data_IF_119259896015
#
_entry.id   IF_119259896015
#
_cell.length_a   1.000
_cell.length_b   1.000
_cell.length_c   1.000
_cell.angle_alpha   90.00
_cell.angle_beta   90.00
_cell.angle_gamma   90.00
#
_symmetry.space_group_name_H-M   'P 1'
#
loop_
_entity.id
_entity.type
_entity.pdbx_description
1 polymer ?
#
# COMPACT_ATOMS: atom_id res chain seq x y z
N UNK A 1 -51.62 -29.32 -2.19
CA UNK A 1 -50.89 -27.92 -1.78
C UNK A 1 -49.69 -28.12 -1.32
N UNK A 2 -48.50 -27.88 -1.32
CA UNK A 2 -47.17 -28.47 -0.60
C UNK A 2 -47.02 -27.14 0.15
N UNK A 3 -46.84 -26.88 1.15
CA UNK A 3 -45.98 -25.69 1.48
C UNK A 3 -44.73 -25.36 1.23
N UNK A 4 -44.29 -25.10 0.54
CA UNK A 4 -43.25 -24.57 -0.03
C UNK A 4 -41.60 -23.35 0.53
N UNK A 5 -42.44 -23.04 1.70
CA UNK A 5 -42.26 -21.32 2.38
C UNK A 5 -41.42 -21.13 3.37
N UNK A 6 -40.69 -22.42 4.11
CA UNK A 6 -40.29 -22.55 5.29
C UNK A 6 -38.58 -22.47 5.05
N UNK A 7 -37.93 -22.56 3.95
CA UNK A 7 -36.69 -22.80 3.63
C UNK A 7 -35.60 -21.03 3.66
N UNK A 8 -35.96 -20.15 3.79
CA UNK A 8 -35.35 -19.28 3.09
C UNK A 8 -34.76 -18.39 4.57
N UNK A 9 -35.55 -18.75 5.60
CA UNK A 9 -34.96 -18.26 6.75
C UNK A 9 -33.54 -18.94 7.67
N UNK A 10 -33.20 -19.66 7.00
CA UNK A 10 -31.92 -20.58 8.01
C UNK A 10 -30.83 -20.02 7.12
N UNK A 11 -31.08 -19.50 5.43
CA UNK A 11 -29.70 -18.66 5.18
C UNK A 11 -29.38 -17.30 5.69
N UNK A 12 -29.94 -16.76 6.17
CA UNK A 12 -29.58 -15.42 6.08
C UNK A 12 -28.71 -15.12 7.90
N UNK A 13 -29.00 -16.02 8.40
CA UNK A 13 -28.54 -16.62 10.00
C UNK A 13 -26.75 -15.95 10.10
N UNK A 14 -25.64 -16.78 8.45
CA UNK A 14 -24.79 -16.48 8.70
C UNK A 14 -23.78 -15.52 8.26
N UNK A 15 -24.18 -14.65 8.31
CA UNK A 15 -23.87 -13.30 7.96
C UNK A 15 -23.54 -12.45 9.09
N UNK A 16 -23.31 -12.66 10.59
CA UNK A 16 -22.77 -11.68 11.46
C UNK A 16 -21.03 -12.06 12.11
N UNK A 17 -20.36 -12.52 11.92
CA UNK A 17 -19.52 -12.64 12.36
C UNK A 17 -18.98 -11.49 12.67
N UNK A 18 -18.69 -11.18 13.74
CA UNK A 18 -17.96 -9.66 13.48
C UNK A 18 -16.65 -9.18 13.23
N UNK A 19 -17.27 -7.78 12.06
CA UNK A 19 -16.36 -7.85 11.17
C UNK A 19 -15.24 -7.54 11.58
N UNK A 20 -14.69 -7.06 13.08
CA UNK A 20 -13.30 -7.39 13.53
C UNK A 20 -12.72 -8.61 13.61
N UNK A 21 -13.35 -9.95 13.42
CA UNK A 21 -12.93 -11.36 13.52
C UNK A 21 -11.91 -11.55 12.18
N UNK A 22 -13.26 -11.16 11.19
CA UNK A 22 -12.36 -11.57 9.71
C UNK A 22 -10.93 -10.21 9.48
N UNK A 23 -11.00 -9.23 9.97
CA UNK A 23 -10.08 -8.57 9.32
C UNK A 23 -8.65 -8.85 10.32
N UNK A 24 -8.77 -9.01 11.62
CA UNK A 24 -7.53 -9.89 12.68
C UNK A 24 -7.29 -11.09 11.48
N UNK A 25 -8.19 -12.29 10.89
CA UNK A 25 -8.07 -12.99 10.40
C UNK A 25 -7.20 -12.99 8.57
N UNK A 26 -7.51 -11.99 8.24
CA UNK A 26 -6.71 -11.31 6.85
C UNK A 26 -5.59 -10.50 7.30
N UNK A 27 -5.47 -10.45 8.20
CA UNK A 27 -3.81 -9.72 8.63
C UNK A 27 -2.50 -11.03 8.63
N UNK A 28 -3.50 -12.01 9.38
CA UNK A 28 -3.00 -13.43 9.40
C UNK A 28 -2.71 -14.33 8.50
N UNK A 29 -3.69 -14.11 7.67
CA UNK A 29 -3.54 -15.44 6.28
C UNK A 29 -2.45 -15.26 5.09
N UNK A 30 -1.66 -14.19 4.95
CA UNK A 30 -0.47 -14.09 4.77
C UNK A 30 0.81 -15.22 5.66
N UNK A 31 0.92 -15.00 6.51
CA UNK A 31 2.09 -15.74 7.36
C UNK A 31 1.47 -17.45 7.44
N UNK A 32 -0.29 -17.39 8.05
CA UNK A 32 -0.88 -19.02 7.95
C UNK A 32 -0.43 -19.69 6.46
N UNK A 33 -0.63 -19.01 5.31
CA UNK A 33 -0.53 -19.33 4.09
C UNK A 33 1.06 -19.88 3.85
N UNK A 34 1.60 -19.12 4.30
CA UNK A 34 3.04 -19.28 3.94
C UNK A 34 4.04 -20.35 4.39
N UNK A 35 3.62 -20.66 6.17
CA UNK A 35 4.20 -22.11 6.71
C UNK A 35 3.67 -23.32 5.83
N UNK A 36 2.84 -23.20 4.78
CA UNK A 36 2.21 -24.55 4.06
C UNK A 36 3.50 -24.67 3.28
N UNK A 37 3.75 -23.48 2.39
CA UNK A 37 4.59 -23.35 1.30
C UNK A 37 6.13 -23.79 1.44
N UNK A 38 6.82 -24.76 1.49
CA UNK A 38 8.14 -25.35 1.35
C UNK A 38 9.21 -24.15 0.51
N UNK A 39 9.28 -22.72 0.57
CA UNK A 39 9.80 -21.92 -0.27
C UNK A 39 11.15 -21.66 0.72
N UNK A 40 12.63 -22.09 0.27
CA UNK A 40 13.35 -21.92 0.82
C UNK A 40 13.79 -20.76 0.74
N UNK A 41 13.90 -19.93 2.09
CA UNK A 41 14.87 -18.50 1.86
C UNK A 41 13.81 -17.57 2.22
N UNK A 42 12.45 -17.33 2.81
CA UNK A 42 11.87 -16.23 3.69
C UNK A 42 12.04 -17.03 4.95
N UNK A 43 13.16 -17.00 5.53
CA UNK A 43 12.65 -16.74 6.87
C UNK A 43 11.63 -15.62 7.52
N UNK A 44 10.44 -16.34 7.11
CA UNK A 44 9.20 -15.43 7.81
C UNK A 44 8.86 -15.80 9.11
N UNK A 45 8.66 -14.93 9.99
CA UNK A 45 8.04 -15.01 11.04
C UNK A 45 6.96 -15.53 11.30
N UNK A 46 7.23 -16.61 12.04
CA UNK A 46 6.46 -18.05 12.22
C UNK A 46 5.06 -17.50 13.11
N UNK A 47 3.78 -17.50 12.67
CA UNK A 47 2.84 -17.14 13.34
C UNK A 47 2.99 -18.49 14.65
N UNK A 48 2.33 -17.95 15.41
CA UNK A 48 1.95 -18.49 16.91
C UNK A 48 0.91 -19.82 16.37
N UNK A 49 1.33 -20.71 17.46
CA UNK A 49 0.24 -21.79 17.65
C UNK A 49 -1.48 -21.37 17.96
N UNK A 50 -1.13 -20.58 18.79
CA UNK A 50 -2.66 -19.87 18.67
C UNK A 50 -3.37 -19.17 18.02
N UNK A 51 -2.87 -18.18 17.27
CA UNK A 51 -3.31 -18.07 15.61
C UNK A 51 -3.11 -18.64 14.73
N UNK A 52 -2.50 -19.61 14.40
CA UNK A 52 -2.51 -20.61 13.74
C UNK A 52 -4.14 -21.30 13.90
N UNK A 53 -4.50 -21.81 15.13
CA UNK A 53 -5.20 -22.89 15.57
C UNK A 53 -6.42 -21.62 15.46
N UNK A 54 -6.39 -20.61 15.66
CA UNK A 54 -8.01 -19.45 14.82
C UNK A 54 -7.77 -19.10 13.71
N UNK A 55 -6.56 -18.85 13.20
CA UNK A 55 -7.25 -18.53 11.90
C UNK A 55 -7.74 -20.20 10.98
N UNK A 56 -7.21 -21.23 11.14
CA UNK A 56 -7.52 -22.58 10.95
C UNK A 56 -8.89 -23.01 11.29
N UNK A 57 -9.60 -22.83 12.57
CA UNK A 57 -11.18 -22.52 12.82
C UNK A 57 -11.87 -21.84 12.28
N UNK A 58 -11.44 -20.69 12.37
CA UNK A 58 -12.25 -19.26 11.40
C UNK A 58 -12.46 -20.13 9.82
N UNK A 59 -11.34 -20.07 8.97
CA UNK A 59 -11.29 -20.64 7.62
C UNK A 59 -12.55 -21.64 7.87
N UNK A 60 -12.74 -22.84 8.57
CA UNK A 60 -13.94 -23.62 8.30
C UNK A 60 -15.39 -22.59 8.58
N UNK A 61 -15.18 -21.61 8.81
CA UNK A 61 -16.61 -20.97 8.82
C UNK A 61 -16.86 -19.83 8.28
N UNK A 62 -15.78 -18.88 7.90
CA UNK A 62 -15.84 -17.90 6.86
C UNK A 62 -15.64 -18.67 5.66
N UNK A 63 -16.35 -18.45 4.20
CA UNK A 63 -16.34 -18.59 2.84
C UNK A 63 -15.26 -17.66 2.71
N UNK A 64 -15.57 -16.27 3.01
CA UNK A 64 -14.77 -14.69 2.50
C UNK A 64 -13.56 -15.07 2.90
N UNK A 65 -12.87 -15.43 3.91
CA UNK A 65 -11.53 -15.87 4.16
C UNK A 65 -10.90 -17.12 3.29
N UNK A 66 -11.53 -18.11 3.76
CA UNK A 66 -11.23 -18.82 2.64
C UNK A 66 -10.70 -18.60 1.23
N UNK A 67 -11.55 -17.99 0.04
CA UNK A 67 -11.31 -17.80 -1.28
C UNK A 67 -10.17 -16.75 -1.03
N UNK A 68 -10.11 -15.91 0.14
CA UNK A 68 -8.69 -14.62 0.43
C UNK A 68 -7.54 -16.20 0.35
N UNK A 69 -7.72 -16.26 1.09
CA UNK A 69 -6.46 -17.48 1.73
C UNK A 69 -6.09 -18.00 0.25
N UNK A 70 -7.11 -18.87 -0.18
CA UNK A 70 -6.34 -19.45 -1.63
C UNK A 70 -6.27 -18.56 -2.69
N UNK A 71 -6.65 -17.31 -2.96
CA UNK A 71 -6.18 -16.29 -3.52
C UNK A 71 -4.56 -15.94 -3.53
N UNK A 72 -4.17 -16.09 -1.87
CA UNK A 72 -3.03 -15.62 -1.18
C UNK A 72 -2.07 -16.75 -1.87
N UNK A 73 -2.55 -17.74 -1.59
CA UNK A 73 -2.22 -19.19 -2.00
C UNK A 73 -1.57 -19.10 -3.63
N UNK A 74 -2.26 -18.81 -4.31
CA UNK A 74 -2.29 -19.20 -6.05
C UNK A 74 -1.42 -17.97 -6.21
N UNK A 75 -1.25 -16.73 -6.07
CA UNK A 75 -0.15 -15.75 -5.68
C UNK A 75 0.88 -15.89 -5.77
N UNK A 76 1.33 -16.66 -4.44
CA UNK A 76 2.22 -17.18 -4.13
C UNK A 76 2.89 -18.15 -5.15
N UNK A 77 2.54 -19.30 -5.66
CA UNK A 77 2.82 -20.10 -6.64
C UNK A 77 2.83 -19.71 -7.70
N UNK A 78 2.75 -18.61 -8.03
CA UNK A 78 3.29 -17.68 -9.46
C UNK A 78 4.73 -17.02 -8.76
N UNK A 79 5.05 -16.93 -8.08
CA UNK A 79 6.13 -15.94 -7.59
C UNK A 79 7.18 -16.11 -8.35
N UNK A 80 7.73 -15.31 -9.52
CA UNK A 80 8.87 -15.83 -9.96
C UNK A 80 9.99 -16.07 -8.84
N UNK A 81 10.66 -17.18 -8.84
CA UNK A 81 12.33 -17.40 -8.37
C UNK A 81 13.19 -15.72 -8.46
N UNK A 82 13.40 -15.52 -7.71
CA UNK A 82 14.81 -14.19 -7.40
C UNK A 82 15.95 -14.79 -7.89
N UNK A 83 16.36 -14.04 -9.50
CA UNK A 83 17.87 -14.02 -9.66
C UNK A 83 18.49 -14.14 -8.14
N UNK A 84 19.58 -15.20 -8.88
CA UNK A 84 20.88 -15.26 -8.09
C UNK A 84 21.75 -14.51 -7.34
N UNK A 85 21.82 -13.62 -8.19
CA UNK A 85 22.53 -12.16 -8.30
C UNK A 85 22.23 -10.85 -7.54
N UNK A 86 20.53 -10.97 -7.11
CA UNK A 86 19.94 -10.04 -6.70
C UNK A 86 20.43 -9.84 -5.01
N UNK A 87 20.53 -10.53 -4.67
CA UNK A 87 21.09 -10.74 -3.35
C UNK A 87 21.91 -9.87 -2.80
N UNK A 88 23.17 -10.45 -3.88
CA UNK A 88 24.66 -9.48 -4.29
C UNK A 88 24.43 -8.22 -4.80
N UNK A 89 23.86 -7.96 -5.37
CA UNK A 89 23.47 -6.73 -5.77
C UNK A 89 22.93 -5.72 -4.61
N UNK A 90 22.05 -6.59 -3.76
CA UNK A 90 21.62 -5.66 -2.91
C UNK A 90 22.18 -5.54 -1.70
N UNK A 91 23.05 -6.05 -1.70
CA UNK A 91 24.44 -5.85 -0.24
C UNK A 91 25.45 -4.95 -0.47
N UNK A 92 25.73 -5.26 -2.08
CA UNK A 92 26.70 -4.28 -2.42
C UNK A 92 25.99 -2.91 -2.70
N UNK A 93 24.68 -2.49 -2.98
CA UNK A 93 24.06 -1.70 -3.24
C UNK A 93 24.03 -0.93 -1.69
N UNK A 94 23.48 -1.67 -0.82
CA UNK A 94 23.21 -0.83 0.97
C UNK A 94 25.03 -0.97 1.73
N UNK A 95 25.83 -1.35 0.81
CA UNK A 95 27.18 -1.44 1.57
C UNK A 95 27.75 0.77 0.85
N UNK A 96 27.35 0.76 -0.12
CA UNK A 96 27.58 2.14 -0.95
C UNK A 96 26.53 3.13 -0.79
N UNK A 97 25.68 2.68 -0.13
CA UNK A 97 24.99 4.07 0.46
C UNK A 97 25.77 4.70 1.44
N UNK A 98 25.67 6.08 1.40
CA UNK A 98 26.45 7.01 2.21
C UNK A 98 25.94 6.52 3.33
N UNK A 99 25.94 6.27 4.34
CA UNK A 99 25.15 6.31 6.17
C UNK A 99 24.64 7.52 5.97
N UNK A 100 23.69 7.86 5.94
CA UNK A 100 22.82 9.22 6.71
C UNK A 100 23.39 10.08 7.42
N UNK A 101 23.73 11.02 6.59
CA UNK A 101 24.55 11.90 5.85
C UNK A 101 24.94 12.55 7.82
N UNK A 102 26.10 12.56 8.46
CA UNK A 102 26.58 12.79 9.86
C UNK A 102 26.67 14.41 9.75
N UNK A 103 25.78 15.36 9.75
CA UNK A 103 25.57 16.45 9.94
C UNK A 103 26.54 16.76 10.86
N UNK A 104 27.64 17.20 10.76
CA UNK A 104 28.24 18.19 11.53
C UNK A 104 27.88 19.22 11.30
N UNK A 105 27.33 18.96 12.92
CA UNK A 105 27.14 19.89 14.34
C UNK A 105 26.83 21.64 14.12
N UNK A 106 26.25 21.97 12.66
CA UNK A 106 25.99 23.51 12.33
C UNK A 106 24.60 23.51 12.32
N UNK A 107 23.62 22.68 12.62
CA UNK A 107 22.13 22.80 12.18
C UNK A 107 21.45 23.69 13.67
N UNK A 108 22.30 23.83 14.61
CA UNK A 108 21.57 24.51 15.92
C UNK A 108 20.56 25.70 16.12
N UNK A 109 21.64 26.44 15.15
CA UNK A 109 21.26 27.95 15.17
C UNK A 109 20.08 28.19 13.45
N UNK A 110 19.61 27.12 12.71
CA UNK A 110 18.40 27.02 11.85
C UNK A 110 17.49 26.64 12.41
N UNK A 111 17.43 25.67 13.27
CA UNK A 111 16.36 25.54 13.57
C UNK A 111 14.96 25.99 14.47
N UNK A 112 15.47 27.74 14.89
CA UNK A 112 14.61 28.42 15.14
C UNK A 112 13.41 29.12 14.39
N UNK A 113 14.10 29.06 13.02
CA UNK A 113 13.40 30.07 12.53
C UNK A 113 12.18 29.27 11.56
N UNK A 114 12.81 27.83 11.20
CA UNK A 114 11.84 26.46 10.48
C UNK A 114 10.58 26.66 11.56
N UNK A 115 10.62 26.44 13.16
CA UNK A 115 9.59 26.32 14.07
C UNK A 115 8.70 27.60 14.09
N UNK A 116 9.46 28.85 13.90
CA UNK A 116 8.28 29.66 13.87
C UNK A 116 7.34 29.85 12.44
N UNK A 117 8.04 29.66 11.65
CA UNK A 117 7.18 29.60 10.51
C UNK A 117 6.26 28.53 10.72
N UNK A 118 6.36 27.23 10.88
CA UNK A 118 5.41 26.31 10.84
C UNK A 118 4.30 26.83 12.36
N UNK A 119 5.14 27.13 13.47
CA UNK A 119 3.82 27.81 14.38
C UNK A 119 2.98 29.00 13.71
N UNK A 120 3.20 29.66 12.88
CA UNK A 120 2.77 31.05 12.27
C UNK A 120 1.53 30.42 11.11
N UNK A 121 1.90 29.19 10.14
CA UNK A 121 1.44 28.62 9.48
C UNK A 121 0.06 27.58 9.94
N UNK A 122 0.48 27.12 11.41
CA UNK A 122 -0.64 26.60 11.75
C UNK A 122 -1.56 26.96 12.37
N UNK A 123 -1.27 28.44 12.80
CA UNK A 123 -2.93 29.49 13.84
C UNK A 123 -3.44 30.07 12.84
N UNK A 124 -3.15 30.07 11.40
CA UNK A 124 -3.99 31.17 10.38
C UNK A 124 -5.20 30.13 10.24
N UNK A 125 -5.00 28.42 9.25
CA UNK A 125 -5.76 27.02 8.91
C UNK A 125 -6.80 27.08 9.87
N UNK A 126 -6.94 27.27 11.61
CA UNK A 126 -7.59 26.72 12.24
C UNK A 126 -8.62 27.96 12.58
N UNK A 127 -8.55 28.96 12.12
CA UNK A 127 -9.47 30.22 12.57
C UNK A 127 -10.60 30.27 11.19
N UNK A 128 -10.56 29.62 10.27
CA UNK A 128 -11.75 29.73 9.26
C UNK A 128 -12.90 28.63 10.14
N UNK A 129 -13.52 29.59 10.65
CA UNK A 129 -15.09 28.78 10.43
C UNK A 129 -15.40 28.91 9.12
N UNK A 130 -16.41 27.55 8.28
CA UNK A 130 -16.91 27.19 7.27
C UNK A 130 -17.93 27.80 7.26
N UNK A 131 -18.23 28.88 6.61
CA UNK A 131 -19.80 29.20 6.27
C UNK A 131 -20.26 28.28 5.21
N UNK A 132 -21.59 27.21 5.87
CA UNK A 132 -22.03 26.50 4.68
C UNK A 132 -22.22 26.93 3.12
N UNK A 133 -21.51 27.12 2.36
CA UNK A 133 -21.83 27.42 1.07
C UNK A 133 -22.32 26.21 0.33
N UNK A 134 -23.41 26.00 -0.74
CA UNK A 134 -23.95 25.13 -1.31
C UNK A 134 -22.63 23.90 -2.40
N UNK A 135 -22.76 22.96 -1.59
CA UNK A 135 -22.06 22.24 -2.68
C UNK A 135 -22.12 21.54 -4.05
N UNK A 136 -22.91 22.49 -4.71
CA UNK A 136 -23.01 22.12 -6.15
C UNK A 136 -22.45 23.08 -7.49
N UNK A 137 -21.76 23.98 -7.32
CA UNK A 137 -20.66 24.72 -8.17
C UNK A 137 -19.43 24.76 -8.38
N UNK A 138 -19.27 23.37 -8.23
CA UNK A 138 -17.59 22.78 -8.83
C UNK A 138 -17.94 22.34 -10.56
N UNK A 139 -17.63 23.86 -11.23
CA UNK A 139 -17.55 23.77 -12.40
C UNK A 139 -16.78 22.39 -12.62
N UNK A 140 -16.79 21.22 -13.27
CA UNK A 140 -15.96 20.16 -13.80
C UNK A 140 -15.49 21.03 -15.25
N UNK A 141 -14.54 21.96 -15.49
CA UNK A 141 -13.61 21.91 -16.42
C UNK A 141 -12.96 20.19 -16.56
N UNK A 142 -13.79 19.48 -17.35
CA UNK A 142 -13.37 18.04 -17.46
C UNK A 142 -11.98 17.86 -18.13
N UNK A 143 -10.72 17.90 -17.06
CA UNK A 143 -9.25 18.07 -17.23
C UNK A 143 -9.28 16.86 -18.27
N UNK A 144 -8.36 17.05 -19.46
CA UNK A 144 -8.31 15.41 -19.80
C UNK A 144 -8.05 14.45 -19.49
N UNK A 145 -8.25 13.29 -18.95
CA UNK A 145 -8.15 12.08 -18.21
C UNK A 145 -6.67 11.96 -18.54
N UNK A 146 -5.95 12.29 -17.59
CA UNK A 146 -4.80 11.78 -17.59
C UNK A 146 -4.41 10.30 -17.70
N UNK A 147 -4.10 10.01 -18.62
CA UNK A 147 -3.67 8.62 -18.81
C UNK A 147 -2.54 8.01 -18.29
N UNK A 148 -2.80 7.30 -16.97
CA UNK A 148 -1.53 7.04 -16.22
C UNK A 148 -1.35 5.56 -16.87
N UNK A 149 -1.92 5.02 -17.99
CA UNK A 149 -1.13 3.75 -18.86
C UNK A 149 -0.14 4.81 -20.12
N UNK A 150 -0.19 5.83 -20.22
CA UNK A 150 0.57 6.83 -20.93
C UNK A 150 2.22 7.30 -20.84
N UNK A 151 2.43 6.81 -18.99
CA UNK A 151 3.13 7.42 -17.90
C UNK A 151 4.44 6.21 -17.83
N UNK A 152 4.72 5.54 -18.66
CA UNK A 152 5.36 4.56 -18.66
C UNK A 152 7.52 5.43 -18.78
N UNK A 153 7.31 6.23 -18.52
CA UNK A 153 8.66 6.99 -18.11
C UNK A 153 8.66 7.18 -16.71
N UNK A 154 7.96 7.27 -15.95
CA UNK A 154 8.17 7.68 -14.64
C UNK A 154 8.40 6.69 -13.78
N UNK A 155 9.31 6.11 -13.13
CA UNK A 155 9.56 4.50 -12.13
C UNK A 155 9.75 4.87 -11.01
N UNK A 156 9.33 5.12 -9.89
CA UNK A 156 9.43 5.60 -8.42
C UNK A 156 10.02 7.04 -8.32
N UNK A 157 9.47 7.69 -9.04
CA UNK A 157 9.31 9.32 -8.68
C UNK A 157 11.06 9.61 -9.63
N UNK A 158 11.42 8.41 -10.30
CA UNK A 158 12.68 9.17 -10.96
C UNK A 158 12.02 8.93 -12.77
N UNK A 159 12.59 10.09 -13.68
CA UNK A 159 12.44 9.80 -14.82
C UNK A 159 13.41 8.84 -15.46
N UNK A 160 13.03 8.31 -16.84
CA UNK A 160 13.54 7.26 -17.56
C UNK A 160 13.95 7.73 -18.98
N UNK A 161 14.96 8.56 -18.66
CA UNK A 161 15.50 9.51 -19.97
C UNK A 161 15.61 8.75 -21.38
N UNK A 162 15.27 7.74 -21.37
CA UNK A 162 15.38 6.68 -22.91
C UNK A 162 13.89 6.83 -23.38
N UNK A 163 13.21 6.89 -22.00
CA UNK A 163 11.35 6.24 -22.56
C UNK A 163 10.49 7.86 -22.76
N UNK A 164 11.19 9.53 -22.03
CA UNK A 164 10.58 10.48 -22.08
C UNK A 164 10.61 10.57 -23.68
N UNK A 165 9.28 11.19 -23.77
CA UNK A 165 8.56 11.93 -25.13
C UNK A 165 9.55 13.25 -25.72
N UNK A 166 9.76 13.12 -27.00
CA UNK A 166 10.74 14.39 -27.61
C UNK A 166 10.35 15.45 -27.12
N UNK A 167 9.07 15.92 -26.70
CA UNK A 167 8.34 17.26 -25.86
C UNK A 167 8.91 17.57 -24.72
N UNK A 168 8.82 16.35 -23.74
CA UNK A 168 9.19 16.34 -22.63
C UNK A 168 10.59 16.57 -22.23
N UNK A 169 11.46 15.87 -23.04
CA UNK A 169 13.28 15.93 -22.96
C UNK A 169 13.07 17.39 -23.71
N UNK A 170 12.58 17.90 -24.50
CA UNK A 170 12.91 19.77 -24.72
C UNK A 170 12.51 20.21 -23.54
N UNK A 171 11.40 20.14 -22.82
CA UNK A 171 10.90 20.69 -21.75
C UNK A 171 12.49 20.72 -20.78
N UNK A 172 12.64 19.70 -20.30
CA UNK A 172 14.09 19.73 -19.33
C UNK A 172 14.74 20.60 -20.21
N UNK A 173 15.24 20.33 -20.68
CA UNK A 173 16.32 21.06 -21.90
C UNK A 173 16.47 22.23 -21.32
N UNK A 174 14.93 23.03 -21.78
CA UNK A 174 14.48 24.49 -21.28
C UNK A 174 14.65 24.93 -19.93
N UNK A 175 14.54 24.41 -18.68
CA UNK A 175 14.67 24.30 -17.40
C UNK A 175 16.12 24.32 -17.40
N UNK A 176 17.22 23.89 -17.56
CA UNK A 176 18.24 23.76 -17.56
C UNK A 176 19.00 24.46 -17.99
N UNK A 177 18.48 25.33 -18.92
CA UNK A 177 18.80 26.35 -19.78
C UNK A 177 18.87 28.04 -18.91
N UNK A 178 19.55 28.37 -18.32
CA UNK A 178 19.10 29.96 -17.27
C UNK A 178 18.62 30.72 -17.99
#
# INVERSE_FOLDING_TARGET
MRSEDDNDSVFEDRLREPAGECARIRDLLPLYVAQGSASPGFAGEELAEEDRAGVAEHLVRCADCREEARFIAELRARRPEPPASLLSSILEAARKAPGRQKSTLLPRLLRAAAVAALALGIGTFWQREPEPEPMWTVALEAQPAVDWYGQDWLVAGEPIVEALPDDMLRMLVEEMEP
#
